data_IF_789543654237
#
_entry.id   IF_789543654237
#
_cell.length_a   1.000
_cell.length_b   1.000
_cell.length_c   1.000
_cell.angle_alpha   90.00
_cell.angle_beta   90.00
_cell.angle_gamma   90.00
#
_symmetry.space_group_name_H-M   'P 1'
#
loop_
_entity.id
_entity.type
_entity.pdbx_description
1 polymer ?
#
# COMPACT_ATOMS: atom_id res chain seq x y z
N UNK A 1 3.84 -7.83 18.42
CA UNK A 1 4.16 -6.47 17.48
C UNK A 1 4.81 -6.65 16.34
N UNK A 2 4.06 -7.21 15.51
CA UNK A 2 4.42 -7.44 13.94
C UNK A 2 4.79 -6.19 13.05
N UNK A 3 6.09 -7.06 12.41
CA UNK A 3 6.34 -5.94 11.45
C UNK A 3 5.96 -6.74 9.91
N UNK A 4 5.90 -5.94 8.87
CA UNK A 4 5.59 -6.20 7.83
C UNK A 4 6.64 -5.47 6.89
N UNK A 5 7.57 -6.29 6.42
CA UNK A 5 8.92 -5.61 5.47
C UNK A 5 8.47 -5.48 4.39
N UNK A 6 8.08 -4.20 3.89
CA UNK A 6 7.42 -4.12 2.48
C UNK A 6 8.84 -5.03 1.06
N UNK A 7 8.22 -5.08 0.45
CA UNK A 7 8.90 -6.07 -1.15
C UNK A 7 8.85 -4.10 -2.00
N UNK A 8 10.13 -4.14 -2.34
CA UNK A 8 10.25 -3.10 -3.27
C UNK A 8 9.48 -3.72 -4.77
N UNK A 9 8.64 -2.64 -5.27
CA UNK A 9 7.91 -3.25 -6.19
C UNK A 9 8.31 -2.55 -7.40
N UNK A 10 8.74 -3.32 -8.56
CA UNK A 10 8.95 -2.64 -9.80
C UNK A 10 7.74 -3.14 -11.11
N UNK A 11 8.25 -2.71 -12.19
CA UNK A 11 7.41 -3.26 -13.40
C UNK A 11 7.56 -4.84 -13.77
N UNK A 12 7.07 -5.73 -13.99
CA UNK A 12 6.90 -7.13 -14.23
C UNK A 12 6.08 -7.20 -15.16
N UNK A 13 6.80 -8.21 -16.38
CA UNK A 13 5.88 -8.36 -17.76
C UNK A 13 5.17 -9.80 -17.30
N UNK A 14 4.60 -9.85 -18.02
CA UNK A 14 3.30 -10.69 -17.99
C UNK A 14 3.49 -11.61 -19.54
N UNK A 15 4.26 -12.99 -20.13
CA UNK A 15 4.20 -13.08 -21.46
C UNK A 15 3.28 -13.94 -21.48
N UNK A 16 2.38 -14.20 -22.98
CA UNK A 16 1.58 -14.97 -23.42
C UNK A 16 1.33 -14.80 -24.65
N UNK A 17 1.62 -16.08 -25.64
CA UNK A 17 2.04 -15.65 -27.13
C UNK A 17 0.32 -15.43 -27.65
N UNK A 18 -0.82 -15.87 -27.28
CA UNK A 18 -1.96 -15.99 -27.62
C UNK A 18 -2.92 -15.11 -27.12
N UNK A 19 -4.25 -14.35 -27.46
CA UNK A 19 -5.26 -14.74 -26.58
C UNK A 19 -6.09 -15.37 -25.29
N UNK A 20 -6.97 -14.88 -24.58
CA UNK A 20 -7.28 -16.35 -23.72
C UNK A 20 -8.31 -15.59 -23.12
N UNK A 21 -9.55 -16.46 -23.04
CA UNK A 21 -10.26 -16.20 -22.68
C UNK A 21 -10.48 -16.03 -20.84
N UNK A 22 -11.22 -14.83 -20.30
CA UNK A 22 -11.56 -15.18 -19.08
C UNK A 22 -12.64 -14.50 -18.51
N UNK A 23 -13.61 -14.73 -17.48
CA UNK A 23 -14.84 -14.00 -16.86
C UNK A 23 -14.38 -12.94 -16.24
N UNK A 24 -15.31 -12.15 -16.57
CA UNK A 24 -15.16 -10.71 -15.73
C UNK A 24 -16.31 -10.80 -14.40
N UNK A 25 -15.90 -9.74 -13.83
CA UNK A 25 -17.42 -9.72 -12.48
C UNK A 25 -18.43 -9.71 -12.65
N UNK A 26 -19.28 -10.17 -14.04
CA UNK A 26 -20.71 -9.95 -14.17
C UNK A 26 -20.87 -11.41 -14.89
N UNK A 27 -19.97 -12.18 -14.83
CA UNK A 27 -19.62 -13.43 -15.65
C UNK A 27 -19.82 -12.99 -16.91
N UNK A 28 -19.06 -12.39 -17.41
CA UNK A 28 -19.70 -11.67 -19.11
C UNK A 28 -17.85 -12.68 -19.53
N UNK A 29 -17.63 -13.25 -20.49
CA UNK A 29 -16.71 -13.70 -20.93
C UNK A 29 -16.38 -12.79 -21.76
N UNK A 30 -14.54 -12.11 -21.21
CA UNK A 30 -13.58 -11.48 -21.93
C UNK A 30 -12.83 -12.17 -22.69
N UNK A 31 -11.64 -11.39 -23.63
CA UNK A 31 -10.79 -11.90 -23.80
C UNK A 31 -9.31 -11.18 -23.60
N UNK A 32 -8.80 -12.05 -22.59
CA UNK A 32 -7.22 -11.03 -22.67
C UNK A 32 -6.49 -11.06 -24.18
N UNK A 33 -5.81 -9.81 -24.27
CA UNK A 33 -5.10 -9.80 -25.58
C UNK A 33 -3.03 -10.63 -24.96
N UNK A 34 -2.51 -11.19 -25.84
CA UNK A 34 -1.32 -11.67 -26.12
C UNK A 34 -0.41 -10.67 -24.87
N UNK A 35 0.16 -11.01 -24.01
CA UNK A 35 1.26 -10.43 -22.83
C UNK A 35 0.07 -9.57 -21.74
N UNK A 36 -1.14 -10.05 -21.27
CA UNK A 36 -1.80 -9.70 -20.70
C UNK A 36 -2.75 -10.67 -20.09
N UNK A 37 -1.65 -10.35 -18.47
CA UNK A 37 -2.41 -10.92 -17.36
C UNK A 37 -3.73 -11.15 -17.14
N UNK A 38 -4.63 -12.25 -17.18
CA UNK A 38 -6.02 -12.50 -16.61
C UNK A 38 -6.40 -12.40 -15.28
N UNK A 39 -6.93 -11.58 -15.15
CA UNK A 39 -7.56 -11.43 -13.64
C UNK A 39 -9.30 -11.75 -13.68
N UNK A 40 -9.69 -12.76 -13.00
CA UNK A 40 -11.04 -13.08 -12.81
C UNK A 40 -11.68 -13.24 -11.49
N UNK A 41 -12.85 -13.42 -11.47
CA UNK A 41 -13.85 -14.04 -10.32
C UNK A 41 -14.08 -15.33 -9.90
N UNK A 42 -14.34 -15.66 -9.10
CA UNK A 42 -15.08 -16.88 -8.82
C UNK A 42 -15.88 -16.91 -10.09
N UNK A 43 -15.69 -18.24 -10.91
CA UNK A 43 -17.02 -18.54 -11.25
C UNK A 43 -18.34 -19.10 -10.78
N UNK A 44 -18.17 -19.34 -9.38
CA UNK A 44 -19.12 -19.88 -8.55
C UNK A 44 -19.60 -18.66 -7.91
N UNK A 45 -19.07 -17.87 -7.70
CA UNK A 45 -19.22 -16.62 -6.92
C UNK A 45 -18.32 -15.32 -6.91
N UNK A 46 -19.23 -14.59 -7.90
CA UNK A 46 -18.70 -13.46 -8.44
C UNK A 46 -18.48 -12.22 -7.54
N UNK A 47 -19.49 -12.69 -6.11
CA UNK A 47 -19.08 -11.73 -5.16
C UNK A 47 -17.44 -12.15 -4.09
N UNK A 48 -16.74 -12.60 -5.07
CA UNK A 48 -15.48 -13.52 -3.93
C UNK A 48 -14.40 -12.50 -4.86
N UNK A 49 -13.33 -12.61 -3.90
CA UNK A 49 -11.81 -11.65 -4.63
C UNK A 49 -11.33 -12.05 -6.13
N UNK A 50 -11.15 -11.05 -6.89
CA UNK A 50 -10.80 -11.38 -8.18
C UNK A 50 -9.67 -12.09 -7.41
N UNK A 51 -8.87 -12.59 -8.79
CA UNK A 51 -7.73 -13.64 -8.28
C UNK A 51 -7.27 -13.83 -9.88
N UNK A 52 -5.84 -13.46 -10.17
CA UNK A 52 -5.25 -14.18 -11.51
C UNK A 52 -5.23 -15.69 -11.78
N UNK A 53 -5.49 -15.29 -13.01
CA UNK A 53 -5.88 -17.18 -13.74
C UNK A 53 -4.61 -17.55 -14.44
N UNK A 54 -3.71 -18.44 -13.90
CA UNK A 54 -2.56 -18.42 -14.54
C UNK A 54 -2.61 -20.41 -15.00
N UNK A 55 -2.39 -20.45 -16.50
CA UNK A 55 -1.89 -21.99 -17.32
C UNK A 55 -0.35 -21.41 -17.43
N UNK A 56 -0.38 -22.93 -18.41
CA UNK A 56 1.19 -23.53 -18.62
C UNK A 56 1.61 -22.58 -19.77
N UNK A 57 0.62 -21.16 -20.46
CA UNK A 57 1.43 -20.73 -21.27
C UNK A 57 1.58 -18.80 -20.86
N UNK A 58 1.13 -19.26 -19.45
CA UNK A 58 1.64 -17.46 -18.62
C UNK A 58 2.89 -17.56 -18.14
N UNK A 59 3.53 -16.82 -18.62
CA UNK A 59 4.86 -16.79 -17.90
C UNK A 59 4.84 -14.72 -17.24
N UNK A 60 5.50 -15.64 -15.87
CA UNK A 60 5.57 -13.80 -15.02
C UNK A 60 7.17 -14.09 -15.09
N UNK A 61 7.79 -12.52 -15.35
CA UNK A 61 8.77 -12.31 -14.99
C UNK A 61 9.25 -12.66 -13.54
N UNK A 62 10.84 -13.00 -13.58
CA UNK A 62 11.73 -12.84 -12.40
C UNK A 62 11.84 -11.84 -11.29
N UNK A 63 10.88 -10.53 -11.58
CA UNK A 63 11.07 -9.67 -10.67
C UNK A 63 10.00 -9.29 -9.82
N UNK A 64 10.53 -8.69 -8.70
CA UNK A 64 9.54 -8.38 -7.59
C UNK A 64 8.62 -7.04 -8.02
N UNK A 65 7.55 -7.08 -8.05
CA UNK A 65 6.81 -5.76 -8.76
C UNK A 65 4.98 -5.78 -9.04
N UNK A 66 4.49 -5.17 -9.70
CA UNK A 66 3.46 -4.78 -10.08
C UNK A 66 3.15 -5.70 -11.51
N UNK A 67 2.39 -6.74 -11.47
CA UNK A 67 2.04 -7.43 -13.22
C UNK A 67 0.93 -6.84 -13.71
N UNK A 68 0.12 -6.25 -12.95
CA UNK A 68 -1.41 -5.93 -13.46
C UNK A 68 -1.71 -5.13 -12.69
N UNK A 69 -2.36 -3.68 -13.43
CA UNK A 69 -3.36 -2.64 -12.95
C UNK A 69 -4.57 -2.68 -13.91
N UNK A 70 -5.34 -2.40 -12.94
CA UNK A 70 -6.76 -1.62 -13.98
C UNK A 70 -6.76 -0.15 -13.89
N UNK A 71 -6.08 0.39 -13.02
CA UNK A 71 -5.66 1.93 -13.12
C UNK A 71 -4.79 2.37 -14.35
N UNK A 72 -5.70 3.36 -15.22
CA UNK A 72 -4.44 3.36 -16.22
C UNK A 72 -3.88 4.65 -16.13
N UNK A 73 -2.15 4.45 -16.95
CA UNK A 73 -1.40 5.62 -17.06
C UNK A 73 -2.20 6.74 -18.09
N UNK A 74 -2.49 7.85 -17.72
CA UNK A 74 -2.63 8.91 -18.72
C UNK A 74 -2.61 10.15 -19.22
N UNK A 75 -1.17 9.98 -19.09
CA UNK A 75 -0.27 10.59 -19.43
C UNK A 75 0.81 10.11 -20.04
N UNK A 76 1.59 10.55 -21.13
CA UNK A 76 2.65 10.32 -22.43
C UNK A 76 3.48 9.69 -21.89
N UNK A 77 3.88 8.16 -21.98
CA UNK A 77 5.86 7.89 -21.35
C UNK A 77 6.39 8.82 -22.32
N UNK A 78 7.54 9.58 -21.48
CA UNK A 78 8.52 10.71 -22.05
C UNK A 78 9.25 9.83 -23.07
N UNK A 79 9.37 10.72 -23.93
CA UNK A 79 10.55 10.34 -25.31
C UNK A 79 11.44 11.41 -25.91
N UNK A 80 12.17 11.22 -25.83
CA UNK A 80 13.18 12.56 -26.45
C UNK A 80 13.33 12.89 -27.77
N UNK A 81 12.34 12.58 -28.73
CA UNK A 81 12.10 12.28 -29.86
C UNK A 81 10.77 13.16 -30.06
N UNK A 82 9.85 13.56 -28.91
CA UNK A 82 8.80 13.78 -29.01
C UNK A 82 8.74 15.70 -28.54
N UNK A 83 8.33 16.65 -29.16
CA UNK A 83 7.92 18.24 -28.62
C UNK A 83 7.09 17.98 -27.47
N UNK A 84 6.66 18.47 -26.77
CA UNK A 84 6.28 18.63 -25.74
C UNK A 84 5.54 20.65 -25.77
N UNK A 85 4.49 20.94 -25.27
CA UNK A 85 3.93 22.00 -25.05
C UNK A 85 4.63 22.57 -23.15
N UNK A 86 4.46 23.60 -23.13
CA UNK A 86 4.56 24.10 -22.21
C UNK A 86 3.29 23.55 -21.20
N UNK A 87 3.24 23.17 -20.03
CA UNK A 87 2.69 22.66 -18.72
C UNK A 87 2.34 21.17 -18.95
N UNK A 88 2.52 20.41 -20.56
CA UNK A 88 2.26 19.16 -20.62
C UNK A 88 2.90 18.12 -19.30
N UNK A 89 2.43 17.19 -19.31
CA UNK A 89 2.26 16.27 -18.73
C UNK A 89 3.22 14.59 -19.44
N UNK A 90 4.29 14.44 -18.50
CA UNK A 90 5.24 13.20 -19.08
C UNK A 90 5.44 12.06 -18.22
N UNK A 91 5.45 10.54 -18.30
CA UNK A 91 5.21 9.80 -17.23
C UNK A 91 6.73 9.51 -17.82
N UNK A 92 7.83 8.98 -16.41
CA UNK A 92 8.55 8.30 -16.61
C UNK A 92 8.52 7.19 -16.25
N UNK A 93 8.81 5.92 -16.99
CA UNK A 93 8.90 4.47 -17.19
C UNK A 93 9.77 4.10 -15.54
N UNK A 94 10.89 4.37 -15.43
CA UNK A 94 12.11 4.13 -14.63
C UNK A 94 11.81 4.67 -13.10
N UNK A 95 11.44 5.64 -12.85
CA UNK A 95 11.34 6.56 -11.59
C UNK A 95 9.37 6.30 -10.94
N UNK A 96 8.53 5.84 -12.21
CA UNK A 96 7.17 5.82 -12.12
C UNK A 96 6.58 7.45 -11.84
N UNK A 97 7.49 8.31 -11.82
CA UNK A 97 6.84 9.63 -11.37
C UNK A 97 6.51 10.52 -13.11
N UNK A 98 5.56 11.74 -12.66
CA UNK A 98 5.12 12.58 -13.53
C UNK A 98 5.72 13.71 -13.46
N UNK A 99 6.31 14.34 -14.60
CA UNK A 99 6.84 15.41 -15.05
C UNK A 99 6.45 16.07 -15.82
N UNK A 100 5.75 17.42 -15.36
CA UNK A 100 5.82 18.61 -16.25
C UNK A 100 6.59 19.39 -16.50
N UNK A 101 6.42 19.86 -18.19
CA UNK A 101 7.46 20.57 -18.77
C UNK A 101 7.41 22.53 -18.18
N UNK A 102 7.94 22.75 -17.92
CA UNK A 102 8.24 24.62 -17.96
C UNK A 102 8.54 24.94 -19.14
N UNK A 103 8.73 24.57 -20.09
CA UNK A 103 9.38 25.29 -21.15
C UNK A 103 8.03 25.43 -22.75
N UNK A 104 8.08 25.89 -23.47
CA UNK A 104 7.15 25.44 -24.70
C UNK A 104 8.53 25.09 -25.76
N UNK A 105 7.92 24.08 -26.60
CA UNK A 105 8.29 23.36 -27.26
C UNK A 105 9.79 22.46 -27.04
N UNK A 106 9.67 22.25 -25.93
CA UNK A 106 10.67 21.40 -25.21
C UNK A 106 10.78 19.72 -25.51
N UNK A 107 12.27 19.73 -26.18
CA UNK A 107 12.09 18.50 -27.46
C UNK A 107 13.66 17.85 -26.65
N UNK A 108 13.99 16.44 -26.60
CA UNK A 108 14.78 16.41 -26.52
C UNK A 108 15.85 16.49 -24.67
N UNK A 109 15.12 17.25 -23.87
CA UNK A 109 15.22 17.47 -22.36
C UNK A 109 15.27 16.83 -21.67
N UNK A 110 16.12 16.36 -20.94
CA UNK A 110 16.34 15.08 -19.71
C UNK A 110 15.97 15.02 -18.80
N UNK A 111 14.51 14.45 -18.29
CA UNK A 111 13.90 14.44 -17.21
C UNK A 111 14.60 15.33 -15.97
N UNK A 112 16.05 14.75 -16.05
CA UNK A 112 16.41 15.78 -14.82
C UNK A 112 17.22 17.20 -14.98
N UNK A 113 16.47 17.92 -16.10
CA UNK A 113 17.17 19.42 -16.33
C UNK A 113 15.65 20.13 -15.46
N UNK A 114 16.37 20.52 -14.65
CA UNK A 114 15.14 20.97 -13.81
C UNK A 114 14.97 22.59 -14.15
N UNK A 115 15.41 23.12 -15.35
CA UNK A 115 15.20 24.21 -16.05
C UNK A 115 13.96 23.98 -17.09
N UNK A 116 13.70 22.73 -17.52
CA UNK A 116 12.93 22.39 -18.72
C UNK A 116 11.80 21.48 -17.90
N UNK A 117 12.09 20.92 -16.56
CA UNK A 117 11.17 19.99 -16.25
C UNK A 117 10.63 19.87 -14.70
N UNK A 118 9.77 19.91 -14.15
CA UNK A 118 9.55 19.85 -13.10
C UNK A 118 8.87 18.58 -12.54
N UNK A 119 9.21 17.92 -11.63
CA UNK A 119 8.19 16.67 -10.71
C UNK A 119 7.27 17.00 -9.97
N UNK A 120 6.29 15.94 -10.84
CA UNK A 120 4.66 16.10 -9.76
C UNK A 120 4.76 14.59 -8.88
N UNK A 121 5.52 13.95 -8.56
CA UNK A 121 5.33 13.02 -7.87
C UNK A 121 5.09 11.63 -8.84
N UNK A 122 4.88 10.60 -8.13
CA UNK A 122 4.33 9.28 -8.71
C UNK A 122 3.07 9.23 -9.56
N UNK A 123 3.07 8.82 -10.63
CA UNK A 123 1.42 8.40 -11.73
C UNK A 123 0.61 8.05 -10.76
N UNK A 124 -0.62 8.17 -10.98
CA UNK A 124 -1.76 7.81 -10.23
C UNK A 124 -1.83 6.18 -10.43
N UNK A 125 -1.11 5.44 -10.63
CA UNK A 125 -1.58 3.93 -10.98
C UNK A 125 -0.66 3.38 -9.50
N UNK A 126 0.78 4.12 -9.48
CA UNK A 126 1.80 3.77 -8.95
C UNK A 126 2.13 4.87 -7.57
N UNK A 127 0.93 5.88 -6.95
CA UNK A 127 0.92 6.27 -6.01
C UNK A 127 0.71 5.36 -4.67
N UNK A 128 0.30 4.25 -5.02
CA UNK A 128 -0.37 3.57 -3.46
C UNK A 128 0.82 2.93 -3.09
N UNK A 129 1.77 2.51 -4.02
CA UNK A 129 3.03 1.27 -4.21
C UNK A 129 4.56 2.16 -3.68
N UNK A 130 3.86 3.73 -3.69
CA UNK A 130 5.27 4.81 -3.40
C UNK A 130 6.09 4.84 -1.84
N UNK A 131 6.72 5.16 -1.24
CA UNK A 131 7.28 5.12 0.09
C UNK A 131 6.18 6.15 0.62
N UNK A 132 5.25 7.05 0.83
CA UNK A 132 4.42 8.37 0.98
C UNK A 132 3.36 7.55 1.12
N UNK A 133 2.43 8.22 2.41
CA UNK A 133 1.21 7.66 2.71
C UNK A 133 0.29 8.77 2.37
N UNK A 134 0.50 9.90 1.91
CA UNK A 134 -0.37 11.41 1.51
C UNK A 134 -0.47 11.38 -0.03
N UNK A 135 0.08 10.49 -0.97
CA UNK A 135 -0.27 10.10 -2.51
C UNK A 135 -1.37 9.23 -2.18
N UNK A 136 -1.54 9.26 -3.54
CA UNK A 136 -3.18 8.10 -3.55
C UNK A 136 -3.74 7.78 -4.85
N UNK A 137 -3.41 6.29 -5.08
CA UNK A 137 -4.11 5.93 -6.33
C UNK A 137 -5.51 5.82 -6.62
N UNK A 138 -6.34 6.35 -7.29
CA UNK A 138 -7.78 6.34 -7.69
C UNK A 138 -7.97 6.06 -9.00
N UNK A 139 -9.19 5.24 -9.06
CA UNK A 139 -10.08 4.34 -9.85
C UNK A 139 -11.27 4.46 -10.06
N UNK A 140 -12.49 4.25 -10.65
CA UNK A 140 -13.88 4.63 -10.70
C UNK A 140 -14.22 2.78 -9.98
N UNK A 141 -14.92 2.67 -9.13
CA UNK A 141 -15.44 1.61 -8.62
C UNK A 141 -14.39 1.03 -7.98
N UNK A 142 -13.30 0.24 -8.89
CA UNK A 142 -12.25 -0.50 -8.16
C UNK A 142 -10.94 -0.51 -8.77
N UNK A 143 -9.74 -0.05 -7.46
CA UNK A 143 -8.56 -0.45 -7.83
C UNK A 143 -8.40 -2.12 -8.21
N UNK A 144 -7.69 -2.79 -8.57
CA UNK A 144 -7.13 -4.01 -9.00
C UNK A 144 -5.79 -3.95 -9.29
N UNK A 145 -4.81 -4.32 -8.50
CA UNK A 145 -3.53 -4.87 -8.80
C UNK A 145 -3.41 -6.62 -8.53
N UNK A 146 -2.30 -6.80 -9.03
CA UNK A 146 -1.18 -8.16 -9.90
C UNK A 146 -0.37 -8.16 -9.04
N UNK A 147 0.24 -8.42 -7.67
CA UNK A 147 1.73 -8.54 -7.58
C UNK A 147 2.40 -9.68 -7.39
N UNK A 148 3.58 -9.82 -7.86
CA UNK A 148 4.24 -10.76 -7.42
C UNK A 148 5.55 -10.14 -6.98
N UNK A 149 5.47 -10.60 -5.13
CA UNK A 149 6.76 -10.51 -4.27
C UNK A 149 7.79 -11.36 -4.96
N UNK A 150 8.05 -11.90 -5.35
CA UNK A 150 9.33 -12.61 -5.38
C UNK A 150 9.95 -13.51 -3.93
N UNK A 151 9.16 -13.30 -3.20
CA UNK A 151 9.62 -13.89 -1.42
C UNK A 151 8.00 -14.26 -0.93
N UNK A 152 8.44 -14.81 0.36
CA UNK A 152 7.39 -15.69 1.01
C UNK A 152 6.74 -14.33 1.56
N UNK A 153 5.89 -13.84 1.40
CA UNK A 153 5.01 -13.23 1.80
C UNK A 153 3.36 -12.99 2.86
N UNK A 154 3.47 -12.97 4.11
CA UNK A 154 2.38 -13.09 4.93
C UNK A 154 1.87 -12.00 5.50
N UNK A 155 2.65 -10.75 5.15
CA UNK A 155 2.08 -9.37 5.70
C UNK A 155 1.64 -9.34 4.53
N UNK A 156 0.49 -8.29 4.92
CA UNK A 156 -0.25 -7.56 4.12
C UNK A 156 -0.77 -5.66 4.39
N UNK A 157 -0.48 -4.92 4.09
CA UNK A 157 -1.07 -3.78 4.73
C UNK A 157 -1.51 -2.60 3.59
N UNK A 158 -2.92 -1.98 3.62
CA UNK A 158 -3.16 -0.92 2.90
C UNK A 158 -3.22 0.52 4.02
N UNK A 159 -3.03 1.74 3.57
CA UNK A 159 -3.33 2.60 4.38
C UNK A 159 -3.76 3.92 3.57
N UNK A 160 -4.13 4.87 4.65
CA UNK A 160 -4.80 5.42 3.69
C UNK A 160 -5.73 5.38 2.69
N UNK A 161 -6.77 4.21 3.04
CA UNK A 161 -7.82 3.84 2.01
C UNK A 161 -9.09 4.90 2.21
N UNK A 162 -9.76 4.90 1.12
CA UNK A 162 -10.94 5.23 1.08
C UNK A 162 -11.94 4.47 -0.16
N UNK A 163 -12.78 3.07 0.86
CA UNK A 163 -12.65 2.39 0.15
C UNK A 163 -14.41 1.81 1.11
N UNK A 164 -15.12 0.50 0.63
CA UNK A 164 -15.89 -0.07 1.16
C UNK A 164 -15.35 -1.31 1.82
N UNK A 165 -14.91 -2.10 0.89
CA UNK A 165 -13.90 -3.06 0.73
C UNK A 165 -12.88 -2.90 0.62
N UNK A 166 -11.84 -4.64 1.05
CA UNK A 166 -10.24 -4.80 0.60
C UNK A 166 -10.74 -6.27 0.47
N UNK A 167 -10.69 -7.09 -0.65
CA UNK A 167 -9.62 -8.24 -0.81
C UNK A 167 -8.61 -8.79 -1.19
N UNK A 168 -8.24 -9.49 -0.72
CA UNK A 168 -7.00 -10.03 -1.25
C UNK A 168 -7.08 -11.54 -1.83
N UNK A 169 -6.34 -12.35 -2.67
CA UNK A 169 -6.60 -13.50 -3.44
C UNK A 169 -4.77 -13.88 -3.46
N UNK A 170 -4.59 -15.37 -3.10
CA UNK A 170 -2.96 -15.97 -3.41
C UNK A 170 -3.13 -16.54 -4.33
N UNK A 171 -2.60 -16.75 -5.50
CA UNK A 171 -2.41 -17.36 -6.72
C UNK A 171 -0.98 -18.35 -6.83
N UNK A 172 -1.04 -19.24 -6.75
CA UNK A 172 0.78 -20.22 -7.17
C UNK A 172 0.39 -20.14 -8.28
N UNK A 173 1.70 -20.50 -9.30
CA UNK A 173 1.45 -20.83 -10.43
C UNK A 173 1.53 -22.36 -10.63
N UNK A 174 1.35 -23.72 -9.65
CA UNK A 174 1.29 -24.36 -9.65
C UNK A 174 0.14 -24.86 -9.31
N UNK A 175 -0.58 -24.15 -8.18
CA UNK A 175 -1.80 -24.87 -7.12
C UNK A 175 -3.12 -24.12 -8.12
N UNK A 176 -2.79 -23.13 -8.55
CA UNK A 176 -4.01 -22.46 -8.34
C UNK A 176 -4.42 -21.69 -7.15
N UNK A 177 -5.20 -21.01 -7.41
CA UNK A 177 -5.59 -20.28 -6.05
C UNK A 177 -5.68 -20.86 -4.31
N UNK A 178 -4.72 -20.12 -4.00
CA UNK A 178 -4.38 -21.22 -2.29
C UNK A 178 -4.90 -20.06 -1.10
N UNK A 179 -5.19 -18.78 -1.25
CA UNK A 179 -5.89 -18.30 -0.13
C UNK A 179 -6.44 -16.89 -0.99
N UNK A 180 -7.68 -16.57 0.20
CA UNK A 180 -8.68 -15.57 -0.25
C UNK A 180 -9.34 -14.55 1.31
N UNK A 181 -9.27 -13.96 1.48
CA UNK A 181 -10.22 -12.88 2.67
C UNK A 181 -10.41 -11.99 1.79
N UNK A 182 -11.39 -11.52 2.55
CA UNK A 182 -12.00 -10.28 2.01
C UNK A 182 -12.34 -9.24 3.27
N UNK A 183 -12.18 -8.44 3.99
CA UNK A 183 -11.85 -7.37 4.85
C UNK A 183 -13.01 -6.29 4.41
N UNK A 184 -14.17 -6.16 5.03
CA UNK A 184 -15.24 -4.70 5.48
C UNK A 184 -14.28 -3.44 5.97
N UNK A 185 -14.20 -2.57 5.31
CA UNK A 185 -14.21 -1.73 6.06
C UNK A 185 -15.17 -0.15 6.93
N UNK A 186 -16.27 -0.74 6.44
CA UNK A 186 -17.37 -0.53 7.19
C UNK A 186 -16.96 -0.57 8.97
N UNK A 187 -17.47 0.45 9.64
CA UNK A 187 -17.57 0.50 10.62
C UNK A 187 -18.39 0.51 11.51
N UNK A 188 -18.62 -0.43 11.87
CA UNK A 188 -19.97 -1.29 12.42
C UNK A 188 -20.35 0.07 13.49
N UNK A 189 -21.48 1.30 13.31
CA UNK A 189 -21.52 2.43 14.34
C UNK A 189 -22.69 1.75 14.96
N UNK A 190 -23.96 0.96 14.60
CA UNK A 190 -25.20 0.91 15.12
C UNK A 190 -24.95 0.43 16.60
N UNK A 191 -24.72 1.32 17.63
CA UNK A 191 -25.26 1.02 18.79
C UNK A 191 -26.87 1.12 18.66
N UNK A 192 -27.29 0.14 19.73
CA UNK A 192 -28.79 -0.26 19.91
C UNK A 192 -29.86 0.80 19.28
N UNK A 193 -29.87 2.00 18.61
CA UNK A 193 -30.59 2.61 18.60
C UNK A 193 -31.16 2.19 17.18
N UNK A 194 -32.46 2.28 16.37
CA UNK A 194 -33.01 2.24 15.30
C UNK A 194 -32.76 3.60 14.58
N UNK A 195 -32.74 4.68 15.29
CA UNK A 195 -32.27 6.29 14.26
C UNK A 195 -31.32 5.81 13.92
N UNK A 196 -30.25 5.52 14.89
CA UNK A 196 -28.36 5.22 14.45
C UNK A 196 -28.34 4.50 13.07
N UNK A 197 -29.16 3.76 12.99
CA UNK A 197 -29.27 2.61 12.02
C UNK A 197 -29.34 3.24 10.47
N UNK A 198 -30.55 3.68 10.39
CA UNK A 198 -31.22 4.23 9.50
C UNK A 198 -30.60 5.59 9.21
N UNK A 199 -30.01 6.69 10.25
CA UNK A 199 -29.80 7.82 9.56
C UNK A 199 -28.00 8.26 9.92
N UNK A 200 -27.43 7.51 10.55
CA UNK A 200 -25.66 7.88 11.07
C UNK A 200 -25.38 7.44 9.27
N UNK A 201 -24.20 8.27 9.19
CA UNK A 201 -23.35 8.69 8.33
C UNK A 201 -22.36 7.04 8.68
N UNK A 202 -22.30 6.43 7.31
CA UNK A 202 -21.15 5.41 7.22
C UNK A 202 -19.62 5.68 7.63
N UNK A 203 -19.37 5.79 8.95
CA UNK A 203 -17.59 5.13 8.91
C UNK A 203 -17.04 4.40 8.60
N UNK A 204 -16.00 4.48 7.91
CA UNK A 204 -14.91 3.56 7.28
C UNK A 204 -13.71 3.61 7.86
N UNK A 205 -13.02 2.63 8.35
CA UNK A 205 -11.41 2.03 8.04
C UNK A 205 -10.72 2.81 7.08
N UNK A 206 -9.25 3.46 7.87
CA UNK A 206 -8.92 3.79 6.43
C UNK A 206 -7.47 3.23 6.48
N UNK A 207 -7.67 1.88 7.08
CA UNK A 207 -6.74 1.04 6.53
C UNK A 207 -6.95 -0.80 7.05
N UNK A 208 -6.48 -1.38 6.29
CA UNK A 208 -6.43 -2.84 6.33
C UNK A 208 -5.31 -3.42 6.41
N UNK A 209 -5.27 -4.57 7.21
CA UNK A 209 -4.15 -5.56 7.87
C UNK A 209 -4.69 -6.67 7.44
N UNK A 210 -3.43 -7.53 6.86
CA UNK A 210 -3.60 -9.34 7.11
C UNK A 210 -2.06 -9.47 7.38
N UNK A 211 -1.76 -10.85 8.18
CA UNK A 211 -0.68 -11.59 8.62
C UNK A 211 -1.06 -12.78 8.28
N UNK A 212 -1.61 -13.05 7.87
CA UNK A 212 -1.89 -14.92 7.75
C UNK A 212 -2.16 -15.10 5.78
N UNK A 213 -1.40 -14.29 5.03
CA UNK A 213 -1.04 -14.59 3.64
C UNK A 213 -0.40 -16.34 3.93
N UNK A 214 -0.62 -16.95 3.12
CA UNK A 214 0.20 -18.21 2.81
C UNK A 214 1.81 -18.01 2.45
N UNK A 215 2.20 -18.72 3.33
CA UNK A 215 3.82 -18.84 2.42
C UNK A 215 4.53 -19.45 1.71
N UNK A 216 4.21 -18.66 0.22
CA UNK A 216 4.56 -19.14 -1.21
C UNK A 216 5.46 -17.85 -1.50
N UNK A 217 6.90 -18.30 -2.29
CA UNK A 217 7.54 -17.29 -2.44
C UNK A 217 7.53 -17.16 -4.18
N UNK A 218 6.82 -17.75 -4.36
CA UNK A 218 6.36 -17.19 -6.01
C UNK A 218 4.83 -16.93 -6.84
N UNK A 219 3.79 -16.89 -5.31
CA UNK A 219 2.65 -16.64 -5.58
C UNK A 219 2.47 -15.22 -5.96
N UNK A 220 1.17 -14.90 -7.11
CA UNK A 220 0.98 -13.55 -7.14
C UNK A 220 -0.37 -13.32 -6.21
N UNK A 221 -0.19 -12.30 -6.02
CA UNK A 221 -1.27 -11.78 -4.78
C UNK A 221 -2.38 -10.84 -5.03
N UNK A 222 -3.46 -10.72 -5.70
CA UNK A 222 -4.50 -10.22 -6.45
C UNK A 222 -5.14 -9.44 -5.25
N UNK A 223 -4.52 -8.33 -5.26
CA UNK A 223 -5.67 -6.96 -4.07
C UNK A 223 -6.69 -6.25 -5.41
N UNK A 224 -8.06 -6.29 -4.52
CA UNK A 224 -8.82 -5.53 -5.02
C UNK A 224 -9.55 -4.42 -4.09
N UNK A 225 -9.57 -3.43 -4.35
CA UNK A 225 -9.96 -2.00 -3.06
C UNK A 225 -11.50 -1.49 -3.75
N UNK A 226 -12.23 -1.99 -3.13
CA UNK A 226 -13.65 -1.40 -3.92
C UNK A 226 -14.59 -0.90 -3.27
N UNK A 227 -15.12 0.41 -3.74
CA UNK A 227 -16.42 0.91 -3.56
C UNK A 227 -17.14 1.20 -4.68
N UNK A 228 -18.22 0.12 -5.04
CA UNK A 228 -19.22 0.50 -5.73
C UNK A 228 -20.07 1.40 -5.85
N UNK A 229 -19.98 2.17 -7.02
CA UNK A 229 -20.74 3.51 -6.57
C UNK A 229 -19.86 4.45 -6.59
N UNK A 230 -18.77 4.62 -6.37
CA UNK A 230 -17.68 5.72 -6.50
C UNK A 230 -16.48 5.27 -6.59
N UNK A 231 -15.51 6.35 -6.04
CA UNK A 231 -14.05 6.25 -6.69
C UNK A 231 -13.29 5.66 -5.16
N UNK A 232 -12.84 4.52 -4.87
CA UNK A 232 -12.21 4.17 -4.02
C UNK A 232 -10.63 4.64 -4.41
N UNK A 233 -9.69 5.04 -2.95
CA UNK A 233 -8.55 5.77 -2.99
C UNK A 233 -7.48 4.83 -2.24
N UNK A 234 -6.17 4.59 -2.75
CA UNK A 234 -5.26 4.15 -1.67
C UNK A 234 -3.88 4.86 -1.57
N UNK A 235 -3.71 4.89 0.01
CA UNK A 235 -2.55 5.55 -0.57
C UNK A 235 -0.99 5.01 -0.19
N UNK A 236 -1.28 4.29 0.34
CA UNK A 236 -0.41 2.93 0.71
C UNK A 236 -0.69 1.71 0.62
N UNK A 237 0.06 0.62 -0.16
CA UNK A 237 -0.12 -0.93 -0.48
C UNK A 237 1.22 -1.43 -0.09
N UNK A 238 1.42 -1.83 1.17
CA UNK A 238 2.83 -2.81 1.68
C UNK A 238 2.53 -4.37 1.62
N UNK A 239 3.19 -5.37 0.97
CA UNK A 239 3.48 -6.78 0.74
C UNK A 239 5.01 -6.92 1.00
N UNK A 240 4.59 -8.37 2.01
CA UNK A 240 6.31 -8.74 2.22
C UNK A 240 6.22 -9.81 3.78
N UNK A 241 7.58 -9.78 4.12
CA UNK A 241 7.81 -11.02 4.69
C UNK A 241 6.91 -10.37 6.43
N UNK A 242 6.77 -11.12 7.06
CA UNK A 242 6.85 -10.81 8.17
C UNK A 242 7.62 -10.95 9.38
N UNK A 243 8.31 -10.50 10.93
CA UNK A 243 8.29 -11.03 11.68
C UNK A 243 7.32 -10.32 13.33
N UNK A 244 8.10 -11.26 14.01
CA UNK A 244 7.25 -10.88 15.22
C UNK A 244 8.73 -10.37 16.50
N UNK A 245 8.03 -9.33 16.83
CA UNK A 245 9.21 -8.35 17.65
C UNK A 245 8.72 -9.03 19.07
N UNK A 246 7.87 -9.15 19.70
CA UNK A 246 7.36 -9.71 21.04
C UNK A 246 5.63 -9.02 20.94
N UNK A 247 5.49 -9.18 22.29
CA UNK A 247 3.98 -9.04 22.64
C UNK A 247 3.89 -7.56 22.88
N UNK A 248 3.22 -6.63 22.25
CA UNK A 248 2.57 -5.28 22.51
C UNK A 248 2.24 -5.10 23.69
N UNK A 249 2.71 -4.38 24.58
CA UNK A 249 1.57 -3.79 26.08
C UNK A 249 0.52 -3.10 26.10
N UNK A 250 -0.29 -3.28 26.72
CA UNK A 250 -1.46 -1.99 27.07
C UNK A 250 -0.85 -0.66 27.24
N UNK A 251 0.02 -0.26 27.13
CA UNK A 251 0.56 1.03 27.53
C UNK A 251 0.77 1.76 26.14
N UNK A 252 0.47 1.42 25.03
CA UNK A 252 0.56 1.65 23.45
C UNK A 252 0.00 3.19 23.41
N UNK A 253 0.44 4.13 23.16
CA UNK A 253 -0.05 5.74 22.70
C UNK A 253 0.43 5.78 21.37
N UNK A 254 -0.71 7.10 20.53
CA UNK A 254 -0.30 7.42 19.41
C UNK A 254 -0.48 8.88 19.74
N UNK A 255 0.11 9.54 18.58
CA UNK A 255 0.24 11.16 18.97
C UNK A 255 -0.13 11.44 16.94
N UNK A 256 -0.67 12.45 16.91
CA UNK A 256 -0.51 13.47 15.82
C UNK A 256 0.61 14.57 16.18
N UNK A 257 1.75 14.32 14.90
CA UNK A 257 2.60 14.86 14.68
C UNK A 257 2.32 15.86 13.54
N UNK A 258 1.63 16.91 13.95
CA UNK A 258 1.66 18.30 13.06
C UNK A 258 2.51 19.35 12.38
N UNK A 259 3.02 19.39 11.05
CA UNK A 259 3.73 20.31 10.85
C UNK A 259 3.69 21.85 10.42
N UNK A 260 2.36 21.99 10.37
CA UNK A 260 1.55 23.22 9.81
C UNK A 260 2.32 24.04 11.22
N UNK A 261 2.30 25.48 11.03
CA UNK A 261 3.03 26.68 11.65
C UNK A 261 1.88 27.75 11.63
N UNK A 262 1.97 28.50 12.88
CA UNK A 262 1.04 29.53 13.02
C UNK A 262 1.87 30.94 13.44
N UNK A 263 1.78 31.77 12.85
CA UNK A 263 2.29 33.30 12.99
C UNK A 263 1.07 34.18 13.61
N UNK A 264 1.49 34.76 14.41
CA UNK A 264 0.60 35.97 14.63
C UNK A 264 1.23 37.13 14.60
N UNK A 265 0.01 38.13 13.94
CA UNK A 265 0.28 39.59 13.82
C UNK A 265 0.18 40.26 15.09
N UNK A 266 1.07 41.45 14.90
CA UNK A 266 1.34 43.31 15.95
C UNK A 266 -0.35 43.16 16.65
N UNK A 267 -1.37 43.18 15.54
CA UNK A 267 -2.60 43.18 16.17
C UNK A 267 -3.30 41.78 16.68
N UNK A 268 -2.63 41.10 17.24
CA UNK A 268 -2.76 39.99 17.60
C UNK A 268 -4.24 38.77 16.92
N UNK A 269 -4.13 39.00 15.86
CA UNK A 269 -4.17 38.49 14.74
C UNK A 269 -3.88 37.10 14.57
N UNK A 270 -4.11 35.74 14.13
CA UNK A 270 -3.09 34.30 14.03
C UNK A 270 -3.08 34.22 12.30
N UNK A 271 -2.31 33.57 11.94
CA UNK A 271 -2.50 33.15 10.23
C UNK A 271 -1.89 31.55 10.28
N UNK A 272 -2.68 30.50 10.37
CA UNK A 272 -2.07 29.20 10.56
C UNK A 272 -1.53 28.90 9.19
N UNK A 273 -0.61 28.47 8.51
CA UNK A 273 0.22 27.67 7.16
C UNK A 273 -0.48 25.75 7.54
N UNK A 274 -1.10 25.84 7.06
CA UNK A 274 -1.76 24.52 7.82
C UNK A 274 -0.58 23.16 6.32
N UNK A 275 -0.27 22.21 7.23
CA UNK A 275 0.83 21.38 6.22
C UNK A 275 0.31 19.93 6.45
N UNK A 276 1.05 19.17 6.12
CA UNK A 276 0.87 18.19 6.56
C UNK A 276 0.95 17.43 7.60
N UNK A 277 0.75 16.39 8.23
CA UNK A 277 1.13 15.55 9.63
C UNK A 277 1.64 14.09 9.80
N UNK A 278 2.20 13.70 10.38
CA UNK A 278 2.66 12.18 10.85
C UNK A 278 1.91 11.66 12.26
N UNK A 279 1.63 10.12 12.05
CA UNK A 279 1.18 9.15 12.80
C UNK A 279 2.11 8.98 13.73
N UNK A 280 2.31 9.73 14.99
CA UNK A 280 3.41 9.12 15.86
C UNK A 280 3.56 8.03 16.91
N UNK A 281 4.00 6.49 16.92
CA UNK A 281 3.12 5.35 17.90
C UNK A 281 4.25 5.75 18.63
N UNK A 282 4.22 5.18 20.14
CA UNK A 282 4.93 4.65 20.96
C UNK A 282 4.28 3.84 21.13
N UNK A 283 5.00 3.00 21.72
CA UNK A 283 5.02 1.27 22.04
C UNK A 283 5.90 0.51 23.18
N UNK A 284 5.25 0.18 24.37
CA UNK A 284 6.72 -0.89 24.81
C UNK A 284 6.27 -2.50 24.42
N UNK A 285 6.83 -3.24 23.87
CA UNK A 285 7.00 -4.71 23.76
C UNK A 285 7.93 -5.46 24.52
N UNK A 286 6.82 -6.02 25.01
CA UNK A 286 7.70 -7.50 25.88
C UNK A 286 8.35 -8.33 24.90
N UNK A 287 9.78 -8.76 25.81
CA UNK A 287 10.32 -9.89 24.65
C UNK A 287 10.77 -10.60 25.99
N UNK A 288 10.80 -12.09 25.48
CA UNK A 288 11.55 -13.24 26.41
C UNK A 288 13.40 -12.68 26.66
N UNK A 289 13.77 -13.07 27.57
CA UNK A 289 14.88 -12.52 27.90
C UNK A 289 15.90 -13.75 26.86
N UNK A 290 15.42 -14.56 26.32
CA UNK A 290 15.96 -15.61 25.05
C UNK A 290 16.26 -15.20 23.78
N UNK A 291 15.58 -14.09 23.86
CA UNK A 291 15.17 -13.50 22.11
C UNK A 291 15.15 -11.73 22.08
N UNK A 292 15.88 -11.36 23.11
CA UNK A 292 16.74 -9.73 23.42
C UNK A 292 17.73 -9.64 22.39
N UNK A 293 18.35 -10.58 22.31
CA UNK A 293 19.61 -10.01 21.46
C UNK A 293 19.32 -10.22 20.05
N UNK A 294 18.63 -11.43 19.76
CA UNK A 294 18.15 -11.37 18.44
C UNK A 294 17.24 -10.56 18.05
N UNK A 295 16.06 -9.76 18.84
CA UNK A 295 15.29 -8.71 18.41
C UNK A 295 16.29 -7.38 17.96
N UNK A 296 17.01 -7.25 18.94
CA UNK A 296 17.87 -6.31 19.56
C UNK A 296 19.00 -6.17 18.05
N UNK A 297 19.38 -7.20 17.63
CA UNK A 297 20.15 -7.30 16.07
C UNK A 297 19.14 -7.10 14.98
N UNK A 298 18.22 -7.71 15.17
CA UNK A 298 16.97 -7.42 14.05
C UNK A 298 16.56 -5.79 13.79
N UNK A 299 16.28 -4.88 14.93
CA UNK A 299 15.99 -3.77 14.97
C UNK A 299 17.21 -3.10 14.37
N UNK A 300 17.99 -3.57 14.95
CA UNK A 300 19.53 -2.60 14.26
C UNK A 300 19.50 -2.50 12.48
N UNK A 301 19.01 -3.81 12.03
CA UNK A 301 19.15 -3.92 10.64
C UNK A 301 17.86 -3.18 9.79
N UNK A 302 16.74 -3.16 10.61
CA UNK A 302 15.98 -1.85 10.58
C UNK A 302 15.78 -0.24 10.76
N UNK A 303 17.45 0.10 10.90
CA UNK A 303 17.32 1.67 11.34
C UNK A 303 17.07 2.29 10.50
N UNK A 304 16.14 3.64 10.76
CA UNK A 304 16.07 4.34 9.43
C UNK A 304 15.00 3.76 7.72
N UNK A 305 14.58 2.67 8.62
CA UNK A 305 13.93 1.65 7.02
C UNK A 305 12.11 2.28 7.44
N UNK A 306 11.63 2.47 6.36
CA UNK A 306 9.76 2.77 6.76
C UNK A 306 9.81 1.22 6.70
N UNK A 307 9.02 0.77 7.26
CA UNK A 307 8.10 -0.61 7.14
C UNK A 307 6.69 -0.04 8.05
N UNK A 308 6.21 -1.03 7.84
CA UNK A 308 4.96 -1.55 8.46
C UNK A 308 4.83 -2.09 10.02
N UNK A 309 4.50 -0.82 10.96
CA UNK A 309 4.53 -1.85 12.41
C UNK A 309 3.11 -1.92 13.01
N UNK A 310 2.72 -3.05 13.54
CA UNK A 310 1.54 -3.70 13.76
C UNK A 310 1.71 -3.72 15.22
N UNK A 311 1.22 -2.82 16.55
CA UNK A 311 1.13 -3.34 17.39
C UNK A 311 -0.44 -3.85 17.61
N UNK A 312 -1.73 -3.76 17.01
CA UNK A 312 -2.43 -4.45 17.02
C UNK A 312 -3.37 -4.60 15.85
N UNK A 313 -3.76 -5.09 15.54
CA UNK A 313 -4.85 -5.42 14.41
C UNK A 313 -6.23 -5.33 14.39
N UNK A 314 -6.49 -4.99 15.70
CA UNK A 314 -8.13 -4.43 15.72
C UNK A 314 -8.06 -2.80 15.98
N UNK A 315 -6.86 -1.93 15.91
CA UNK A 315 -6.97 -0.60 16.34
C UNK A 315 -5.84 0.12 15.12
N UNK A 316 -6.55 0.88 13.59
CA UNK A 316 -5.48 1.64 12.93
C UNK A 316 -4.77 2.37 14.13
N UNK A 317 -4.76 2.52 15.41
CA UNK A 317 -4.24 3.77 15.50
C UNK A 317 -2.81 2.86 16.15
N UNK A 318 -2.78 1.94 16.21
CA UNK A 318 -1.45 0.78 16.68
C UNK A 318 -1.09 0.26 15.45
N UNK A 319 -1.34 0.81 14.29
CA UNK A 319 -0.34 0.56 12.34
C UNK A 319 -0.09 2.15 12.17
N UNK A 320 1.35 1.82 11.71
CA UNK A 320 1.81 2.65 10.76
C UNK A 320 2.78 2.40 10.12
N UNK A 321 2.86 2.92 8.70
CA UNK A 321 3.86 2.73 7.94
C UNK A 321 4.86 3.99 8.26
N UNK A 322 6.12 3.25 8.60
CA UNK A 322 6.96 4.58 8.80
C UNK A 322 8.38 3.39 9.59
N UNK A 323 9.36 4.58 10.12
CA UNK A 323 10.21 4.34 10.42
C UNK A 323 10.44 4.59 11.89
N UNK A 324 11.48 3.73 12.72
CA UNK A 324 11.21 3.96 14.41
C UNK A 324 12.73 5.41 14.38
N UNK A 325 12.41 5.78 15.62
CA UNK A 325 13.20 7.28 15.90
C UNK A 325 14.16 6.48 17.52
N UNK A 326 13.61 5.78 17.89
CA UNK A 326 14.15 5.21 18.80
C UNK A 326 13.88 3.60 19.61
N UNK A 327 14.88 2.85 20.04
CA UNK A 327 14.27 1.54 20.71
C UNK A 327 15.70 2.03 21.98
N UNK A 328 14.58 1.22 22.93
CA UNK A 328 15.70 1.58 24.43
C UNK A 328 14.96 0.01 25.66
N UNK A 329 15.94 -1.20 25.23
CA UNK A 329 15.57 -2.30 26.38
C UNK A 329 15.36 -1.72 27.54
N UNK A 330 14.63 -2.19 28.14
CA UNK A 330 14.79 -2.15 29.51
C UNK A 330 14.81 -3.13 30.17
N UNK A 331 15.33 -4.32 31.37
CA UNK A 331 15.57 -5.59 32.10
C UNK A 331 14.18 -4.88 32.85
N UNK A 332 13.25 -6.14 32.61
CA UNK A 332 11.91 -6.04 33.87
C UNK A 332 12.04 -7.74 34.11
N UNK A 333 12.83 -7.87 35.93
CA UNK A 333 13.29 -9.10 36.10
C UNK A 333 13.78 -10.13 35.44
N UNK A 334 14.03 -11.67 35.86
CA UNK A 334 15.03 -12.58 35.12
C UNK A 334 14.81 -12.43 33.90
N UNK A 335 13.34 -12.83 33.96
CA UNK A 335 13.39 -13.61 32.42
C UNK A 335 12.57 -12.89 31.29
N UNK A 336 12.46 -11.08 31.35
CA UNK A 336 11.80 -10.36 30.61
C UNK A 336 12.18 -9.10 30.69
N UNK A 337 11.97 -8.38 29.33
CA UNK A 337 12.90 -7.30 28.82
C UNK A 337 11.51 -6.89 28.01
N UNK A 338 11.48 -5.68 28.73
CA UNK A 338 10.50 -4.27 27.98
C UNK A 338 11.15 -3.76 27.09
N UNK A 339 11.14 -3.68 25.39
CA UNK A 339 11.82 -2.55 24.85
C UNK A 339 10.26 -1.16 24.42
N UNK A 340 10.89 -0.18 25.06
CA UNK A 340 10.22 1.02 24.81
C UNK A 340 10.62 1.75 23.67
N UNK A 341 9.82 1.72 22.01
CA UNK A 341 9.55 1.81 20.83
C UNK A 341 8.92 3.12 20.28
N UNK A 342 9.77 3.79 19.58
CA UNK A 342 9.18 5.13 18.94
C UNK A 342 8.84 5.02 17.68
N UNK A 343 7.86 5.00 16.84
CA UNK A 343 7.82 5.60 15.36
C UNK A 343 7.15 6.42 15.00
N UNK A 344 7.69 6.83 13.95
CA UNK A 344 7.38 8.09 12.81
C UNK A 344 7.28 7.34 11.87
N UNK A 345 5.69 7.75 11.35
CA UNK A 345 5.17 7.81 10.26
C UNK A 345 6.03 8.27 9.57
N UNK A 346 5.58 7.87 7.63
CA UNK A 346 5.60 8.46 7.15
C UNK A 346 4.85 9.47 6.61
N UNK A 347 5.09 10.91 5.64
CA UNK A 347 3.87 11.51 5.31
C UNK A 347 3.81 11.57 3.86
#
# INVERSE_FOLDING_TARGET
MDIIEPVTLGDVSCTRATSAPYYDRNGVQQMAPPNTLRVTYDPADLSKAPYALLDAGEVIGAGAGLVYSNVPIAEQTYSSAATYAKDALVYDPASHNVYQSLIASNTGKALTDTSAWTPRGAVNRWAMLDQYNNTQTSHPEEIIIVVSPQVISQGFYIGNVDAAEVRVSVVDLSKGLVYREEQSLKVSTSGSSFFNWCFKRIRRKTWAVSLKLPPYARALVTIAIRKPGGVPKCGMCAIGPTADLGKTLMTLGAEIKDFSDTSFNFDGTSKTQYRNWAKRITADVMVDASQVDAVYELMADYRQKPIVWVGSQNYGLAIAYGRYSSLKPVVKGKTRWDMSLQIEGTV
#
